data_IF_442718982140
#
_entry.id   IF_442718982140
#
_cell.length_a   1.000
_cell.length_b   1.000
_cell.length_c   1.000
_cell.angle_alpha   90.00
_cell.angle_beta   90.00
_cell.angle_gamma   90.00
#
_symmetry.space_group_name_H-M   'P 1'
#
loop_
_entity.id
_entity.type
_entity.pdbx_description
1 polymer ?
#
# COMPACT_ATOMS: atom_id res chain seq x y z
N UNK A 1 15.32 -43.70 4.53
CA UNK A 1 13.76 -42.63 4.24
C UNK A 1 14.68 -41.40 4.22
N UNK A 2 14.09 -40.66 3.04
CA UNK A 2 15.25 -39.75 2.59
C UNK A 2 14.36 -38.20 2.47
N UNK A 3 14.96 -37.30 3.01
CA UNK A 3 14.41 -35.81 3.16
C UNK A 3 13.44 -35.17 2.71
N UNK A 4 12.96 -33.91 3.19
CA UNK A 4 12.24 -33.09 3.01
C UNK A 4 11.53 -32.59 1.59
N UNK A 5 10.67 -32.24 1.75
CA UNK A 5 10.04 -31.40 0.30
C UNK A 5 9.23 -29.68 1.43
N UNK A 6 9.58 -28.96 1.62
CA UNK A 6 8.76 -27.82 2.15
C UNK A 6 8.18 -27.48 1.07
N UNK A 7 7.03 -26.98 1.32
CA UNK A 7 5.75 -26.50 0.12
C UNK A 7 6.04 -24.92 0.11
N UNK A 8 7.23 -24.33 -0.56
CA UNK A 8 7.48 -22.98 -0.90
C UNK A 8 6.36 -22.94 -1.85
N UNK A 9 4.80 -22.46 -0.87
CA UNK A 9 4.39 -22.10 -2.42
C UNK A 9 4.38 -20.53 -2.97
N UNK A 10 4.69 -20.59 -4.20
CA UNK A 10 5.07 -19.76 -4.94
C UNK A 10 4.47 -18.35 -4.61
N UNK A 11 5.16 -17.36 -5.08
CA UNK A 11 5.06 -15.90 -5.39
C UNK A 11 4.55 -15.76 -6.67
N UNK A 12 3.31 -16.00 -7.23
CA UNK A 12 2.32 -15.49 -8.21
C UNK A 12 2.05 -14.46 -7.72
N UNK A 13 2.69 -13.19 -8.80
CA UNK A 13 2.15 -12.35 -9.64
C UNK A 13 0.54 -12.19 -9.21
N UNK A 14 -0.28 -11.17 -8.93
CA UNK A 14 -1.47 -10.55 -9.07
C UNK A 14 -0.99 -9.37 -9.08
N UNK A 15 -0.85 -8.71 -10.23
CA UNK A 15 -0.99 -7.27 -10.49
C UNK A 15 -2.57 -6.74 -10.69
N UNK A 16 -2.98 -6.49 -9.69
CA UNK A 16 -4.49 -5.68 -9.63
C UNK A 16 -5.13 -5.59 -8.38
N UNK A 17 -4.97 -4.55 -8.16
CA UNK A 17 -5.91 -3.04 -8.14
C UNK A 17 -6.69 -3.55 -7.12
N UNK A 18 -6.66 -2.66 -5.76
CA UNK A 18 -7.88 -2.74 -4.70
C UNK A 18 -7.64 -4.08 -3.76
N UNK A 19 -6.70 -4.00 -2.60
CA UNK A 19 -6.54 -4.93 -1.69
C UNK A 19 -7.71 -5.63 -1.11
N UNK A 20 -8.90 -5.83 -1.75
CA UNK A 20 -10.03 -6.68 -1.08
C UNK A 20 -9.90 -8.01 -0.84
N UNK A 21 -9.13 -8.28 0.65
CA UNK A 21 -8.80 -9.58 0.61
C UNK A 21 -9.72 -9.82 1.61
N UNK A 22 -11.35 -10.11 1.32
CA UNK A 22 -11.89 -10.14 2.56
C UNK A 22 -12.26 -9.96 3.70
N UNK A 23 -10.32 -9.24 4.44
CA UNK A 23 -10.57 -8.89 5.61
C UNK A 23 -11.13 -7.41 5.96
N UNK A 24 -11.74 -7.10 7.54
CA UNK A 24 -12.16 -5.83 7.51
C UNK A 24 -11.51 -4.60 6.76
N UNK A 25 -12.31 -3.46 6.21
CA UNK A 25 -12.61 -2.45 6.15
C UNK A 25 -11.36 -1.47 7.09
N UNK A 26 -11.58 -0.42 6.58
CA UNK A 26 -10.69 0.99 7.22
C UNK A 26 -12.04 1.31 8.33
N UNK A 27 -11.74 1.51 9.56
CA UNK A 27 -13.51 2.45 10.31
C UNK A 27 -13.53 3.49 10.11
N UNK A 28 -12.60 4.67 9.69
CA UNK A 28 -12.24 5.77 8.77
C UNK A 28 -11.19 6.29 8.14
N UNK A 29 -11.66 7.26 7.18
CA UNK A 29 -10.61 7.65 6.45
C UNK A 29 -9.04 8.03 7.03
N UNK A 30 -7.90 7.01 6.80
CA UNK A 30 -6.85 7.39 7.56
C UNK A 30 -6.08 8.99 6.69
N UNK A 31 -6.26 9.51 5.66
CA UNK A 31 -6.00 10.56 4.88
C UNK A 31 -6.99 11.68 5.04
N UNK A 32 -6.76 13.08 5.43
CA UNK A 32 -7.94 13.99 4.82
C UNK A 32 -7.39 14.72 3.23
N UNK A 33 -7.22 13.36 2.56
CA UNK A 33 -7.29 13.94 0.98
C UNK A 33 -8.39 13.10 0.28
N UNK A 34 -8.52 13.90 -1.24
CA UNK A 34 -9.53 12.74 -1.88
C UNK A 34 -8.83 11.44 -2.21
N UNK A 35 -7.51 10.86 -1.91
CA UNK A 35 -6.98 10.11 -2.21
C UNK A 35 -7.14 9.55 -0.36
N UNK A 36 -7.27 9.47 0.25
CA UNK A 36 -8.06 8.85 1.42
C UNK A 36 -9.10 8.25 1.44
N UNK A 37 -10.01 9.34 0.86
CA UNK A 37 -11.65 9.00 0.65
C UNK A 37 -11.83 7.36 -0.42
N UNK A 38 -10.85 7.42 -1.57
CA UNK A 38 -10.36 6.44 -1.89
C UNK A 38 -10.30 5.06 -1.34
N UNK A 39 -8.99 5.22 -0.82
CA UNK A 39 -8.31 4.65 0.64
C UNK A 39 -9.43 3.62 1.36
N UNK A 40 -10.26 4.20 2.35
CA UNK A 40 -11.12 3.95 2.70
C UNK A 40 -12.06 3.23 2.00
N UNK A 41 -13.01 3.36 1.35
CA UNK A 41 -13.76 2.72 0.30
C UNK A 41 -13.20 1.51 -0.43
N UNK A 42 -12.32 0.98 -0.83
CA UNK A 42 -11.48 0.20 -1.34
C UNK A 42 -10.18 -0.74 -0.87
N UNK A 43 -9.86 -0.11 0.67
CA UNK A 43 -8.59 -1.03 1.19
C UNK A 43 -9.03 -1.57 2.88
N UNK A 44 -8.58 -2.26 2.85
CA UNK A 44 -8.10 -3.48 3.49
C UNK A 44 -7.46 -2.74 4.85
N UNK A 45 -8.02 -3.00 6.27
CA UNK A 45 -6.80 -2.43 7.21
C UNK A 45 -5.25 -3.32 7.04
N UNK A 46 -6.11 -4.60 6.79
CA UNK A 46 -4.71 -5.30 6.44
C UNK A 46 -3.66 -4.35 5.26
N UNK A 47 -3.82 -4.23 3.91
CA UNK A 47 -3.63 -3.32 3.10
C UNK A 47 -2.91 -2.34 3.57
N UNK A 48 -3.22 -1.44 4.16
CA UNK A 48 -3.11 -0.16 4.92
C UNK A 48 -1.89 0.14 5.73
N UNK A 49 -2.01 -1.78 6.76
CA UNK A 49 -0.69 -1.84 7.48
C UNK A 49 0.44 -2.32 6.80
N UNK A 50 -0.05 -2.99 5.26
CA UNK A 50 1.25 -3.33 4.83
C UNK A 50 1.93 -1.75 4.39
N UNK A 51 1.05 -0.85 3.98
CA UNK A 51 1.76 0.47 3.19
C UNK A 51 2.28 1.04 4.43
N UNK A 52 1.53 1.02 5.43
CA UNK A 52 2.06 1.99 6.54
C UNK A 52 3.51 1.40 6.83
N UNK A 53 3.97 0.05 7.13
CA UNK A 53 4.92 -0.49 6.87
C UNK A 53 6.21 0.27 5.58
N UNK A 54 5.62 0.10 4.61
CA UNK A 54 6.55 0.69 3.77
C UNK A 54 7.15 1.73 2.98
N UNK A 55 5.62 2.82 3.98
CA UNK A 55 5.97 3.95 4.06
C UNK A 55 7.03 4.57 5.17
N UNK A 56 7.23 3.73 6.02
CA UNK A 56 8.28 4.07 7.20
C UNK A 56 9.85 3.69 6.45
N UNK A 57 9.43 2.21 5.79
CA UNK A 57 11.02 2.02 5.10
C UNK A 57 11.06 2.80 4.10
N UNK A 58 10.50 3.40 3.58
CA UNK A 58 10.93 4.34 2.36
C UNK A 58 11.53 5.76 2.74
N UNK A 59 10.67 6.17 4.43
CA UNK A 59 11.14 7.43 4.91
C UNK A 59 12.33 7.66 5.51
N UNK A 60 13.08 6.18 5.82
CA UNK A 60 14.04 6.26 6.69
C UNK A 60 15.20 5.72 5.46
N UNK A 61 14.64 5.12 4.31
CA UNK A 61 15.83 4.98 3.16
C UNK A 61 15.94 6.38 2.20
N UNK A 62 14.94 7.25 2.33
CA UNK A 62 15.44 8.45 1.01
C UNK A 62 15.79 9.44 2.46
N UNK A 63 15.72 9.16 3.65
CA UNK A 63 15.83 10.49 4.71
C UNK A 63 14.80 11.84 4.43
N UNK A 64 13.45 10.76 4.08
CA UNK A 64 12.22 12.38 3.20
C UNK A 64 11.52 13.05 4.61
N UNK A 65 11.86 14.42 4.42
CA UNK A 65 11.58 15.28 5.45
C UNK A 65 9.82 15.42 5.09
N UNK A 66 8.91 14.66 6.03
CA UNK A 66 7.60 15.34 5.50
C UNK A 66 6.99 16.71 5.74
N UNK A 67 8.16 17.60 6.54
CA UNK A 67 7.17 19.01 6.88
C UNK A 67 7.19 19.77 5.11
N UNK A 68 7.35 19.36 3.99
CA UNK A 68 7.55 19.85 2.66
C UNK A 68 6.26 19.54 2.26
N UNK A 69 5.66 20.16 1.35
CA UNK A 69 4.48 19.37 0.91
C UNK A 69 4.89 18.85 -0.29
N UNK A 70 5.87 18.86 -1.17
CA UNK A 70 6.15 18.34 -2.11
C UNK A 70 6.69 16.80 -1.74
N UNK A 71 7.23 16.61 -0.36
CA UNK A 71 7.69 14.96 -0.29
C UNK A 71 6.21 14.88 0.37
N UNK A 72 5.52 15.02 0.94
CA UNK A 72 3.93 14.40 1.17
C UNK A 72 3.34 14.20 -0.14
N UNK A 73 3.32 15.02 -1.08
CA UNK A 73 2.38 14.57 -2.11
C UNK A 73 3.72 13.20 -3.33
N UNK A 74 4.96 13.33 -2.82
CA UNK A 74 5.44 11.88 -2.94
C UNK A 74 5.46 11.27 -2.59
N UNK A 75 5.02 10.67 -1.45
CA UNK A 75 4.57 9.82 -0.56
C UNK A 75 3.40 9.49 -0.85
N UNK A 76 2.81 10.35 -0.91
CA UNK A 76 1.16 9.90 -1.59
C UNK A 76 1.01 8.87 -2.96
N UNK A 77 1.78 9.96 -3.91
CA UNK A 77 1.91 9.53 -5.58
C UNK A 77 2.65 7.51 -4.75
N UNK A 78 3.37 7.65 -3.89
CA UNK A 78 4.23 5.86 -4.33
C UNK A 78 2.86 4.96 -3.18
N UNK A 79 1.71 6.17 -2.20
CA UNK A 79 0.74 4.99 -1.51
C UNK A 79 -0.07 4.80 -2.65
N UNK A 80 -0.44 5.29 -3.43
CA UNK A 80 -1.37 5.21 -4.74
C UNK A 80 -0.83 3.94 -5.75
N UNK A 81 0.19 4.20 -6.00
CA UNK A 81 0.88 2.93 -6.84
C UNK A 81 1.31 1.55 -6.30
N UNK A 82 1.10 1.49 -4.80
CA UNK A 82 1.18 0.25 -3.75
C UNK A 82 -0.48 -0.24 -3.63
N UNK A 83 -1.18 0.57 -3.46
CA UNK A 83 -2.29 0.36 -2.85
C UNK A 83 -3.47 -0.33 -4.11
N UNK A 84 -3.45 0.84 -5.19
CA UNK A 84 -4.29 1.08 -6.33
C UNK A 84 -3.57 0.37 -7.85
N UNK A 85 -2.23 0.33 -7.91
CA UNK A 85 -1.52 -0.45 -8.88
C UNK A 85 -1.25 1.01 -9.51
N UNK A 86 -0.56 0.86 -10.90
CA UNK A 86 0.04 1.81 -11.84
C UNK A 86 -1.56 2.71 -12.33
N UNK A 87 -2.63 2.40 -12.15
CA UNK A 87 -4.07 3.11 -12.23
C UNK A 87 -4.67 4.80 -11.77
N UNK A 88 -4.02 5.37 -11.00
CA UNK A 88 -3.61 6.59 -10.91
C UNK A 88 -2.76 7.72 -11.92
N UNK A 89 -2.93 7.31 -12.95
CA UNK A 89 -2.33 8.47 -14.10
C UNK A 89 -4.20 8.99 -14.46
N UNK A 90 -3.97 10.53 -14.05
CA UNK A 90 -5.29 11.34 -14.61
C UNK A 90 -4.04 11.60 -15.59
N UNK A 91 -5.22 11.23 -16.87
CA UNK A 91 -4.85 11.90 -18.57
C UNK A 91 -5.13 13.36 -18.57
#
# INVERSE_FOLDING_TARGET
MACVTQAHASQHRAHTVLRTDGGPMLPSPPIRARSGVAVFKNVTARAWGAWTQRQTALINELRLDLSAHRVRLFVLRRMEGHLFGNAAQPG
#
